data_IF_526705495382
#
_entry.id   IF_526705495382
#
_cell.length_a   1.000
_cell.length_b   1.000
_cell.length_c   1.000
_cell.angle_alpha   90.00
_cell.angle_beta   90.00
_cell.angle_gamma   90.00
#
_symmetry.space_group_name_H-M   'P 1'
#
loop_
_entity.id
_entity.type
_entity.pdbx_description
1 polymer ?
#
# COMPACT_ATOMS: atom_id res chain seq x y z
N UNK A 1 36.02 -11.02 48.74
CA UNK A 1 36.93 -9.73 48.27
C UNK A 1 35.44 -8.94 47.37
N UNK A 2 35.36 -8.00 47.95
CA UNK A 2 34.20 -7.51 47.09
C UNK A 2 34.99 -6.36 46.17
N UNK A 3 34.15 -6.09 45.06
CA UNK A 3 34.64 -4.64 44.25
C UNK A 3 33.68 -5.29 42.59
N UNK A 4 33.26 -4.38 42.08
CA UNK A 4 32.46 -2.84 42.43
C UNK A 4 31.25 -2.70 40.85
N UNK A 5 30.27 -2.18 41.53
CA UNK A 5 29.05 -1.71 40.76
C UNK A 5 29.68 -0.12 40.36
N UNK A 6 29.58 -0.11 38.80
CA UNK A 6 29.46 0.89 38.17
C UNK A 6 28.02 1.36 37.53
N UNK A 7 27.56 2.32 38.33
CA UNK A 7 25.90 3.13 37.84
C UNK A 7 26.75 4.10 37.08
N UNK A 8 25.88 4.26 35.44
CA UNK A 8 26.13 5.20 34.62
C UNK A 8 24.39 5.81 34.69
N UNK A 9 24.92 7.46 35.02
CA UNK A 9 23.56 8.57 35.25
C UNK A 9 23.04 8.76 34.14
N UNK A 10 21.70 8.57 34.64
CA UNK A 10 20.54 9.30 33.92
C UNK A 10 20.91 11.22 33.48
N UNK A 11 20.57 11.32 32.20
CA UNK A 11 20.50 12.84 31.73
C UNK A 11 19.58 13.45 31.35
N UNK A 12 18.52 14.01 32.30
CA UNK A 12 16.67 14.51 31.45
C UNK A 12 17.45 16.25 31.31
N UNK A 13 17.18 16.61 30.19
CA UNK A 13 17.47 18.19 30.14
C UNK A 13 15.69 18.56 28.66
N UNK A 14 15.10 18.95 28.96
CA UNK A 14 14.57 19.81 28.25
C UNK A 14 14.78 21.20 28.06
N UNK A 15 14.65 22.24 26.90
CA UNK A 15 14.39 23.47 27.36
C UNK A 15 12.92 23.58 26.53
N UNK A 16 11.99 24.74 27.21
CA UNK A 16 10.92 25.05 26.96
C UNK A 16 11.43 26.23 26.21
N UNK A 17 10.63 27.34 25.24
CA UNK A 17 10.19 28.45 24.96
C UNK A 17 11.23 29.26 24.61
N UNK A 18 11.08 30.06 23.22
CA UNK A 18 10.82 31.16 23.29
C UNK A 18 10.01 31.66 21.83
N UNK A 19 8.56 32.49 21.48
CA UNK A 19 8.04 32.73 20.52
C UNK A 19 8.59 33.97 19.83
N UNK A 20 8.03 33.71 18.24
CA UNK A 20 7.86 34.90 17.72
C UNK A 20 8.33 35.56 16.16
N UNK A 21 7.72 35.13 15.26
CA UNK A 21 7.39 36.09 13.99
C UNK A 21 6.18 35.52 13.02
N UNK A 22 6.01 37.02 12.92
CA UNK A 22 4.25 37.51 12.56
C UNK A 22 4.69 37.98 10.73
N UNK A 23 4.03 36.72 9.93
CA UNK A 23 3.72 37.14 8.67
C UNK A 23 3.02 38.35 8.74
N UNK A 24 3.24 39.17 8.10
CA UNK A 24 1.81 40.44 7.13
C UNK A 24 1.71 39.97 6.25
N UNK A 25 -0.26 40.10 6.19
CA UNK A 25 -0.89 40.17 4.65
C UNK A 25 -1.22 41.68 4.60
N UNK A 26 -1.03 41.77 2.90
CA UNK A 26 -1.76 43.41 2.41
C UNK A 26 -1.60 43.27 1.24
N UNK A 27 -2.17 42.77 0.23
CA UNK A 27 -2.87 44.01 -0.49
C UNK A 27 -3.14 44.73 -1.31
N UNK A 28 -3.81 44.59 -2.35
CA UNK A 28 -3.76 44.88 -3.83
C UNK A 28 -3.81 47.15 -3.80
N UNK A 29 -2.97 47.46 -4.85
CA UNK A 29 -3.85 48.38 -5.79
C UNK A 29 -3.96 48.31 -6.79
N UNK A 30 -5.35 48.52 -7.30
CA UNK A 30 -5.89 48.74 -8.78
C UNK A 30 -5.47 50.27 -9.11
N UNK A 31 -5.07 50.79 -10.43
CA UNK A 31 -5.35 51.97 -11.33
C UNK A 31 -4.44 52.83 -12.36
N UNK A 32 -5.37 53.10 -13.47
CA UNK A 32 -4.95 53.29 -14.27
C UNK A 32 -4.79 54.91 -14.54
N UNK A 33 -3.86 55.71 -15.40
CA UNK A 33 -4.80 56.36 -16.58
C UNK A 33 -4.10 56.13 -18.04
N UNK A 34 -4.32 56.30 -19.22
CA UNK A 34 -5.22 57.05 -19.93
C UNK A 34 -4.00 58.29 -20.32
N UNK A 35 -4.10 59.22 -21.39
CA UNK A 35 -4.40 58.89 -22.89
C UNK A 35 -3.17 59.40 -23.72
N UNK A 36 -2.88 59.87 -24.82
CA UNK A 36 -3.77 60.39 -26.00
C UNK A 36 -3.36 59.90 -27.07
N UNK A 37 -4.50 60.72 -28.86
CA UNK A 37 -4.49 60.61 -29.51
C UNK A 37 -3.34 60.37 -30.86
N UNK A 38 -3.13 59.76 -32.22
CA UNK A 38 -3.32 60.60 -33.42
C UNK A 38 -3.76 60.27 -34.48
N UNK A 39 -4.39 61.38 -35.09
CA UNK A 39 -5.12 60.47 -36.67
C UNK A 39 -3.84 60.07 -37.74
N UNK A 40 -4.64 59.52 -38.96
CA UNK A 40 -3.75 59.34 -40.19
C UNK A 40 -3.85 58.82 -41.30
N UNK A 41 -5.47 58.88 -41.82
CA UNK A 41 -5.82 58.31 -43.41
C UNK A 41 -5.06 58.84 -44.03
N UNK A 42 -5.29 57.18 -45.15
CA UNK A 42 -5.44 57.28 -46.95
C UNK A 42 -5.65 55.73 -47.07
N UNK A 43 -6.68 56.21 -48.62
CA UNK A 43 -7.72 55.05 -49.40
C UNK A 43 -6.25 54.95 -50.34
N UNK A 44 -6.53 53.51 -51.14
CA UNK A 44 -7.27 53.45 -52.50
C UNK A 44 -7.38 52.02 -52.61
N UNK A 45 -7.79 51.92 -53.88
CA UNK A 45 -8.62 50.62 -54.20
C UNK A 45 -8.44 50.18 -55.94
N UNK A 46 -8.20 48.77 -56.22
CA UNK A 46 -8.32 47.58 -57.43
C UNK A 46 -7.88 46.39 -57.13
N UNK A 47 -8.73 45.76 -58.10
CA UNK A 47 -8.68 44.57 -58.35
C UNK A 47 -8.07 43.58 -59.10
N UNK A 48 -7.87 42.29 -58.93
CA UNK A 48 -8.15 41.36 -60.02
C UNK A 48 -7.24 40.15 -59.94
N UNK A 49 -8.43 38.92 -59.47
CA UNK A 49 -8.18 37.36 -60.26
C UNK A 49 -7.15 36.79 -60.23
N UNK A 50 -7.51 35.08 -59.42
CA UNK A 50 -7.21 33.94 -59.14
C UNK A 50 -5.69 33.53 -59.68
N UNK A 51 -4.95 32.30 -59.58
CA UNK A 51 -5.39 30.83 -59.13
C UNK A 51 -5.03 30.98 -57.92
N UNK A 52 -5.79 29.63 -56.97
CA UNK A 52 -5.89 28.36 -56.29
C UNK A 52 -4.58 28.39 -55.43
N UNK A 53 -5.07 27.94 -54.13
CA UNK A 53 -5.34 26.83 -52.92
C UNK A 53 -4.97 27.56 -51.85
N UNK A 54 -5.57 26.93 -51.10
CA UNK A 54 -5.86 27.22 -49.44
C UNK A 54 -7.43 26.40 -49.02
N UNK A 55 -7.75 25.70 -48.19
CA UNK A 55 -8.63 24.87 -47.49
C UNK A 55 -10.30 25.72 -47.48
N UNK A 56 -11.14 24.48 -47.30
CA UNK A 56 -12.55 24.62 -46.60
C UNK A 56 -11.84 23.88 -45.20
N UNK A 57 -13.71 24.35 -44.99
CA UNK A 57 -13.55 24.08 -43.03
C UNK A 57 -13.35 23.54 -42.20
N UNK A 58 -13.51 23.71 -40.82
CA UNK A 58 -13.73 22.60 -39.76
C UNK A 58 -15.03 22.36 -39.62
N UNK A 59 -15.33 21.01 -40.41
CA UNK A 59 -16.69 20.04 -40.09
C UNK A 59 -16.65 18.68 -40.04
N UNK A 60 -15.38 18.67 -38.90
CA UNK A 60 -15.19 17.04 -38.49
C UNK A 60 -15.69 16.95 -36.73
N UNK A 61 -16.91 17.44 -36.29
CA UNK A 61 -16.94 16.71 -35.45
C UNK A 61 -16.13 15.67 -35.00
N UNK A 62 -15.14 16.25 -33.69
CA UNK A 62 -13.95 15.15 -33.36
C UNK A 62 -15.29 14.25 -32.65
N UNK A 63 -15.85 12.86 -33.24
CA UNK A 63 -16.43 11.96 -32.49
C UNK A 63 -15.59 11.85 -31.24
N UNK A 64 -16.00 12.04 -30.16
CA UNK A 64 -15.17 11.80 -29.00
C UNK A 64 -15.42 10.50 -28.28
N UNK A 65 -14.01 9.62 -29.13
CA UNK A 65 -14.31 8.68 -28.59
C UNK A 65 -14.88 8.45 -27.10
N UNK A 66 -15.91 7.73 -26.68
CA UNK A 66 -15.89 6.72 -25.37
C UNK A 66 -14.96 7.08 -24.42
N UNK A 67 -14.97 7.54 -23.56
CA UNK A 67 -13.22 6.56 -22.47
C UNK A 67 -13.75 4.98 -22.40
N UNK A 68 -13.45 4.24 -23.28
CA UNK A 68 -13.15 2.75 -23.05
C UNK A 68 -11.88 2.57 -22.41
N UNK A 69 -11.38 3.11 -21.16
CA UNK A 69 -11.41 2.61 -19.73
C UNK A 69 -12.25 1.65 -19.88
N UNK A 70 -11.62 0.57 -20.94
CA UNK A 70 -12.10 -0.70 -20.15
C UNK A 70 -11.33 -0.98 -19.09
N UNK A 71 -11.58 -0.88 -17.92
CA UNK A 71 -11.39 -1.87 -16.85
C UNK A 71 -11.30 -3.18 -17.23
N UNK A 72 -10.18 -3.88 -17.09
CA UNK A 72 -10.18 -5.35 -17.41
C UNK A 72 -11.51 -5.83 -16.46
N UNK A 73 -12.13 -6.74 -17.12
CA UNK A 73 -13.24 -7.84 -15.91
C UNK A 73 -12.67 -8.34 -15.68
N UNK A 74 -13.26 -8.49 -14.23
CA UNK A 74 -12.97 -9.11 -13.08
C UNK A 74 -12.55 -10.55 -13.51
N UNK A 75 -13.40 -10.93 -14.64
CA UNK A 75 -13.09 -12.59 -15.23
C UNK A 75 -12.02 -12.42 -16.30
N UNK A 76 -11.51 -11.50 -17.13
CA UNK A 76 -10.51 -11.33 -17.57
C UNK A 76 -9.36 -11.14 -16.34
N UNK A 77 -8.71 -10.99 -15.67
CA UNK A 77 -8.07 -10.84 -14.51
C UNK A 77 -7.83 -12.50 -13.76
N UNK A 78 -8.89 -13.06 -13.88
CA UNK A 78 -9.15 -14.00 -12.99
C UNK A 78 -8.58 -15.13 -14.42
N UNK A 79 -9.13 -15.13 -15.35
CA UNK A 79 -8.75 -15.87 -16.60
C UNK A 79 -7.05 -16.05 -16.87
N UNK A 80 -6.29 -15.19 -16.61
CA UNK A 80 -4.94 -14.34 -17.10
C UNK A 80 -4.20 -14.93 -15.61
N UNK A 81 -4.61 -14.84 -14.37
CA UNK A 81 -3.91 -15.29 -13.57
C UNK A 81 -3.93 -16.92 -13.06
N UNK A 82 -5.32 -17.80 -13.88
CA UNK A 82 -5.12 -19.09 -13.51
C UNK A 82 -4.01 -19.49 -14.66
N UNK A 83 -4.11 -18.90 -15.78
CA UNK A 83 -3.17 -18.78 -17.05
C UNK A 83 -2.05 -19.44 -16.50
N UNK A 84 -1.26 -18.02 -15.87
CA UNK A 84 -0.32 -17.67 -15.38
C UNK A 84 0.15 -18.76 -14.46
N UNK A 85 -0.83 -19.28 -13.42
CA UNK A 85 -0.63 -20.32 -12.38
C UNK A 85 -0.24 -21.69 -12.80
N UNK A 86 -0.91 -22.14 -13.71
CA UNK A 86 -0.77 -23.24 -14.89
C UNK A 86 0.47 -22.98 -15.76
N UNK A 87 0.66 -21.78 -16.15
CA UNK A 87 2.01 -22.23 -16.43
C UNK A 87 3.81 -21.99 -15.74
N UNK A 88 3.34 -21.40 -14.18
CA UNK A 88 4.38 -21.94 -12.92
C UNK A 88 4.06 -23.35 -12.86
N UNK A 89 2.71 -23.89 -12.67
CA UNK A 89 2.87 -25.48 -11.90
C UNK A 89 3.64 -26.19 -13.09
N UNK A 90 3.67 -26.03 -14.47
CA UNK A 90 4.48 -26.48 -15.53
C UNK A 90 5.88 -26.22 -15.57
N UNK A 91 6.16 -25.30 -14.81
CA UNK A 91 7.82 -24.69 -14.58
C UNK A 91 8.80 -25.71 -13.99
N UNK A 92 9.79 -26.26 -14.18
CA UNK A 92 10.62 -27.21 -13.22
C UNK A 92 11.74 -26.14 -12.50
N UNK A 93 12.29 -25.14 -13.21
CA UNK A 93 12.90 -24.25 -13.07
C UNK A 93 12.54 -23.58 -11.90
N UNK A 94 13.12 -23.46 -10.13
CA UNK A 94 12.88 -22.93 -9.21
C UNK A 94 12.31 -21.28 -9.59
N UNK A 95 13.06 -20.96 -10.11
CA UNK A 95 13.36 -19.45 -9.96
C UNK A 95 12.41 -18.80 -11.13
N UNK A 96 12.00 -19.48 -12.32
CA UNK A 96 11.12 -19.06 -13.13
C UNK A 96 9.94 -19.61 -13.03
N UNK A 97 9.84 -20.65 -12.16
CA UNK A 97 8.45 -20.86 -11.44
C UNK A 97 8.15 -19.91 -10.48
N UNK A 98 8.93 -20.01 -9.50
CA UNK A 98 8.77 -18.26 -9.05
C UNK A 98 8.02 -17.24 -9.27
N UNK A 99 8.73 -16.51 -10.37
CA UNK A 99 8.62 -15.62 -11.15
C UNK A 99 7.02 -15.40 -11.78
N UNK A 100 7.06 -16.83 -12.57
CA UNK A 100 5.47 -16.73 -12.96
C UNK A 100 4.40 -17.37 -12.19
N UNK A 101 4.76 -17.63 -10.67
CA UNK A 101 3.56 -18.04 -9.70
C UNK A 101 3.09 -16.39 -8.98
N UNK A 102 4.53 -14.83 -8.60
CA UNK A 102 4.25 -14.01 -8.55
C UNK A 102 3.43 -12.91 -9.56
N UNK A 103 3.74 -13.40 -11.42
CA UNK A 103 3.00 -13.02 -11.86
C UNK A 103 1.30 -13.07 -11.76
N UNK A 104 1.40 -14.79 -11.57
CA UNK A 104 -0.42 -14.91 -11.21
C UNK A 104 -0.90 -13.79 -10.05
N UNK A 105 -0.14 -14.01 -9.35
CA UNK A 105 -0.60 -13.55 -7.76
C UNK A 105 -0.90 -11.98 -8.30
N UNK A 106 0.17 -11.64 -8.59
CA UNK A 106 -0.58 -9.64 -9.21
C UNK A 106 -1.64 -9.76 -9.84
N UNK A 107 -1.58 -10.85 -10.65
CA UNK A 107 -2.79 -10.84 -11.32
C UNK A 107 -4.37 -11.41 -10.76
N UNK A 108 -4.53 -12.35 -9.39
CA UNK A 108 -5.25 -12.18 -8.50
C UNK A 108 -5.30 -10.86 -8.38
N UNK A 109 -4.34 -10.20 -7.55
CA UNK A 109 -4.49 -8.78 -6.68
C UNK A 109 -5.63 -7.90 -7.83
N UNK A 110 -5.18 -7.72 -9.25
CA UNK A 110 -5.50 -7.07 -10.02
C UNK A 110 -7.12 -7.03 -9.93
N UNK A 111 -7.22 -8.66 -9.90
CA UNK A 111 -9.01 -8.87 -10.07
C UNK A 111 -10.15 -8.59 -8.78
N UNK A 112 -9.36 -8.75 -7.64
CA UNK A 112 -9.43 -8.17 -6.23
C UNK A 112 -9.51 -6.46 -6.23
N UNK A 113 -8.94 -5.87 -6.79
CA UNK A 113 -9.25 -4.32 -7.24
C UNK A 113 -10.21 -4.08 -8.04
N UNK A 114 -10.40 -4.72 -9.34
CA UNK A 114 -11.17 -4.52 -10.18
C UNK A 114 -12.84 -4.99 -9.03
N UNK A 115 -13.00 -6.10 -8.71
CA UNK A 115 -13.95 -6.60 -7.35
C UNK A 115 -14.33 -5.31 -6.32
N UNK A 116 -13.30 -4.19 -5.86
CA UNK A 116 -13.58 -3.41 -5.25
C UNK A 116 -14.35 -2.29 -6.00
N UNK A 117 -13.96 -1.86 -6.78
CA UNK A 117 -14.63 -0.96 -7.42
C UNK A 117 -16.47 -1.48 -8.33
N UNK A 118 -16.92 -2.79 -7.84
CA UNK A 118 -18.13 -2.80 -7.87
C UNK A 118 -18.72 -3.05 -7.08
N UNK A 119 -19.92 -2.62 -6.46
CA UNK A 119 -20.86 -2.19 -5.06
C UNK A 119 -21.53 -3.87 -4.78
N UNK A 120 -21.20 -4.54 -5.21
CA UNK A 120 -21.90 -5.94 -5.32
C UNK A 120 -21.34 -6.85 -4.48
N UNK A 121 -19.64 -7.02 -4.40
CA UNK A 121 -19.09 -8.04 -3.85
C UNK A 121 -17.78 -8.10 -3.21
N UNK A 122 -18.00 -6.68 -2.13
CA UNK A 122 -17.00 -6.46 -1.04
C UNK A 122 -16.19 -7.78 -0.52
N UNK A 123 -16.93 -8.79 -0.50
CA UNK A 123 -16.70 -10.16 0.31
C UNK A 123 -15.67 -10.93 -0.73
N UNK A 124 -15.88 -10.48 -1.81
CA UNK A 124 -15.07 -11.33 -2.32
C UNK A 124 -13.42 -11.31 -2.91
N UNK A 125 -13.40 -9.85 -3.04
CA UNK A 125 -12.27 -9.09 -2.67
C UNK A 125 -10.68 -9.49 -1.77
N UNK A 126 -11.63 -9.91 -0.15
CA UNK A 126 -11.09 -10.28 0.49
C UNK A 126 -10.65 -11.77 0.64
N UNK A 127 -10.69 -12.49 -0.01
CA UNK A 127 -11.13 -14.12 0.15
C UNK A 127 -9.76 -14.06 -1.04
N UNK A 128 -9.44 -13.10 -2.37
CA UNK A 128 -8.85 -13.27 -3.18
C UNK A 128 -7.33 -12.80 -2.91
N UNK A 129 -7.75 -11.45 -1.69
CA UNK A 129 -6.50 -11.38 -0.87
C UNK A 129 -5.90 -11.95 -0.19
N UNK A 130 -6.44 -13.21 0.56
CA UNK A 130 -6.25 -14.29 1.29
C UNK A 130 -5.57 -15.26 0.70
N UNK A 131 -5.70 -15.82 0.07
CA UNK A 131 -5.49 -17.06 -1.20
C UNK A 131 -4.63 -16.41 -2.01
N UNK A 132 -4.10 -14.90 -2.00
CA UNK A 132 -3.14 -14.77 -2.91
C UNK A 132 -1.82 -14.56 -1.97
N UNK A 133 -1.90 -14.05 -0.37
CA UNK A 133 -1.23 -14.43 0.42
C UNK A 133 -1.05 -15.54 0.88
N UNK A 134 -1.49 -16.63 0.79
CA UNK A 134 -1.08 -17.97 0.85
C UNK A 134 -0.11 -18.35 -0.06
N UNK A 135 -0.42 -17.60 -1.80
CA UNK A 135 0.00 -18.01 -2.92
C UNK A 135 1.73 -17.24 -2.42
N UNK A 136 1.97 -15.97 -2.39
CA UNK A 136 2.88 -15.46 -1.87
C UNK A 136 3.70 -16.52 -1.00
N UNK A 137 3.28 -17.00 0.03
CA UNK A 137 3.75 -17.74 1.15
C UNK A 137 4.48 -18.88 0.59
N UNK A 138 3.79 -19.39 -0.27
CA UNK A 138 4.40 -20.83 -0.89
C UNK A 138 5.71 -20.42 -1.88
N UNK A 139 5.81 -18.82 -2.34
CA UNK A 139 6.86 -18.25 -3.51
C UNK A 139 7.78 -18.60 -2.52
N UNK A 140 7.27 -18.05 -1.68
CA UNK A 140 9.01 -17.27 -0.40
C UNK A 140 9.59 -19.02 0.31
N UNK A 141 8.71 -19.99 0.03
CA UNK A 141 9.46 -20.99 0.34
C UNK A 141 9.76 -22.19 -0.76
N UNK A 142 9.69 -21.50 -2.38
CA UNK A 142 10.29 -22.38 -3.24
C UNK A 142 11.29 -22.84 -3.33
N UNK A 143 12.40 -21.45 -2.52
CA UNK A 143 13.53 -21.09 -2.81
C UNK A 143 13.97 -20.28 -1.79
N UNK A 144 15.57 -20.69 -1.14
CA UNK A 144 16.22 -20.12 -0.30
C UNK A 144 16.60 -18.87 -0.76
N UNK A 145 15.88 -17.51 -0.61
CA UNK A 145 16.14 -16.28 -0.92
C UNK A 145 17.08 -15.47 0.00
N UNK A 146 17.63 -16.36 1.76
CA UNK A 146 18.13 -15.49 2.72
C UNK A 146 19.45 -15.43 2.77
N UNK A 147 19.94 -16.96 1.82
CA UNK A 147 21.65 -17.17 1.55
C UNK A 147 22.49 -16.43 1.66
N UNK A 148 23.71 -16.11 2.30
CA UNK A 148 25.05 -14.69 1.88
C UNK A 148 25.28 -15.35 0.48
N UNK A 149 25.17 -16.30 -0.32
CA UNK A 149 25.35 -17.10 -1.20
C UNK A 149 24.22 -16.46 -2.57
N UNK A 150 23.07 -16.06 -2.48
CA UNK A 150 22.32 -15.69 -3.00
C UNK A 150 22.56 -14.99 -4.31
N UNK A 151 22.02 -14.47 -5.10
CA UNK A 151 22.43 -13.38 -6.35
C UNK A 151 21.76 -12.72 -6.24
N UNK A 152 22.56 -10.77 -6.75
CA UNK A 152 21.66 -10.30 -5.93
C UNK A 152 20.31 -9.85 -6.80
N UNK A 153 19.85 -10.27 -7.74
CA UNK A 153 18.87 -10.74 -8.45
C UNK A 153 18.10 -11.26 -7.61
N UNK A 154 18.14 -12.34 -6.94
CA UNK A 154 17.08 -13.22 -6.52
C UNK A 154 16.56 -12.12 -4.70
N UNK A 155 17.35 -11.82 -4.55
CA UNK A 155 17.31 -10.79 -3.50
C UNK A 155 16.12 -9.81 -3.35
N UNK A 156 16.64 -8.97 -4.68
CA UNK A 156 15.83 -8.29 -5.54
C UNK A 156 14.12 -8.61 -5.32
N UNK A 157 13.83 -9.94 -6.04
CA UNK A 157 12.86 -10.91 -6.44
C UNK A 157 12.40 -11.34 -5.29
N UNK A 158 13.32 -11.49 -3.90
CA UNK A 158 12.83 -11.62 -2.55
C UNK A 158 11.44 -10.45 -2.00
N UNK A 159 12.75 -9.00 -2.29
CA UNK A 159 12.36 -8.01 -1.39
C UNK A 159 10.52 -7.79 -1.91
N UNK A 160 10.46 -8.19 -3.64
CA UNK A 160 9.56 -7.76 -3.85
C UNK A 160 8.39 -8.55 -3.35
N UNK A 161 8.54 -9.62 -3.21
CA UNK A 161 7.78 -10.59 -2.69
C UNK A 161 7.21 -10.07 -1.20
N UNK A 162 8.14 -9.91 -0.38
CA UNK A 162 8.07 -9.59 0.91
C UNK A 162 6.89 -7.90 1.30
N UNK A 163 7.18 -7.38 0.39
CA UNK A 163 6.27 -5.92 -0.21
C UNK A 163 5.02 -6.56 -0.71
N UNK A 164 4.89 -7.60 -1.51
CA UNK A 164 3.55 -8.32 -1.50
C UNK A 164 2.73 -8.90 -0.24
N UNK A 165 3.60 -9.41 0.42
CA UNK A 165 2.90 -9.98 1.64
C UNK A 165 2.50 -8.87 2.83
N UNK A 166 3.18 -8.13 2.95
CA UNK A 166 3.38 -6.89 3.85
C UNK A 166 1.73 -5.96 2.96
N UNK A 167 2.12 -5.07 2.20
CA UNK A 167 0.92 -4.84 1.18
C UNK A 167 -0.89 -5.60 1.56
N UNK A 168 -0.79 -7.00 0.86
CA UNK A 168 -1.79 -7.78 1.60
C UNK A 168 -2.19 -7.67 2.54
N UNK A 169 -1.15 -8.06 3.63
CA UNK A 169 -1.84 -7.93 5.25
C UNK A 169 -2.20 -6.55 5.43
N UNK A 170 -1.44 -5.97 5.24
CA UNK A 170 -2.58 -4.48 5.64
C UNK A 170 -3.31 -3.91 4.87
N UNK A 171 -3.52 -4.61 3.39
CA UNK A 171 -5.11 -4.49 2.95
C UNK A 171 -6.13 -4.79 3.70
N UNK A 172 -5.87 -6.41 3.93
CA UNK A 172 -6.84 -7.33 4.72
C UNK A 172 -7.04 -6.76 6.29
N UNK A 173 -5.90 -5.89 6.67
CA UNK A 173 -6.39 -5.40 7.74
C UNK A 173 -7.07 -4.03 7.96
N UNK A 174 -7.14 -2.96 6.60
CA UNK A 174 -7.99 -2.20 6.19
C UNK A 174 -9.36 -2.31 6.10
N UNK A 175 -9.67 -3.60 5.63
CA UNK A 175 -10.44 -4.55 5.07
C UNK A 175 -11.97 -4.68 6.51
N UNK A 176 -10.85 -4.96 7.84
CA UNK A 176 -11.63 -5.37 8.79
C UNK A 176 -11.05 -3.99 9.84
N UNK A 177 -10.95 -3.43 9.72
CA UNK A 177 -10.38 -1.93 10.51
C UNK A 177 -11.59 -1.70 11.58
N UNK A 178 -12.16 -1.16 10.75
CA UNK A 178 -13.57 -1.06 11.65
C UNK A 178 -14.86 -1.51 12.11
N UNK A 179 -14.21 -3.43 11.86
CA UNK A 179 -14.87 -4.20 12.90
C UNK A 179 -13.81 -4.37 14.28
N UNK A 180 -12.07 -4.14 14.04
CA UNK A 180 -11.93 -4.63 15.08
C UNK A 180 -11.81 -3.66 16.20
N UNK A 181 -11.93 -2.07 15.58
CA UNK A 181 -12.35 -0.61 16.55
C UNK A 181 -13.86 -1.05 17.23
N UNK A 182 -14.48 -1.58 16.98
CA UNK A 182 -16.01 -2.11 17.58
C UNK A 182 -15.66 -3.31 18.64
N UNK A 183 -14.63 -3.81 18.61
CA UNK A 183 -14.20 -5.74 19.16
C UNK A 183 -13.06 -4.56 20.27
N UNK A 184 -12.41 -3.48 20.17
CA UNK A 184 -11.77 -2.96 20.71
C UNK A 184 -12.94 -2.24 22.21
N UNK A 185 -13.82 -0.97 21.72
CA UNK A 185 -14.64 -0.88 22.32
C UNK A 185 -15.00 -1.62 23.36
N UNK A 186 -15.41 -2.93 22.92
CA UNK A 186 -16.70 -3.63 23.51
C UNK A 186 -15.59 -4.42 24.70
N UNK A 187 -14.92 -4.58 24.13
CA UNK A 187 -13.19 -5.26 25.22
C UNK A 187 -13.23 -4.06 26.49
N UNK A 188 -12.59 -3.23 26.01
CA UNK A 188 -12.17 -1.89 26.99
C UNK A 188 -13.67 -1.59 27.66
N UNK A 189 -14.75 -2.10 27.69
CA UNK A 189 -15.96 -1.63 28.36
C UNK A 189 -15.83 -2.41 29.14
N UNK A 190 -15.97 -3.90 28.42
CA UNK A 190 -15.84 -4.95 29.40
C UNK A 190 -15.86 -4.90 30.82
N UNK A 191 -13.95 -4.60 30.28
CA UNK A 191 -12.60 -4.51 31.24
C UNK A 191 -12.95 -3.66 32.47
N UNK A 192 -13.50 -2.30 31.86
CA UNK A 192 -13.43 -0.93 32.67
C UNK A 192 -14.87 -1.86 33.67
N UNK A 193 -15.86 -1.90 32.95
CA UNK A 193 -17.10 -2.30 33.61
C UNK A 193 -16.62 -3.36 35.00
N UNK A 194 -16.14 -5.08 34.28
CA UNK A 194 -15.61 -5.49 35.36
C UNK A 194 -14.80 -5.12 36.55
N UNK A 195 -13.38 -3.78 36.32
CA UNK A 195 -13.07 -3.46 36.94
C UNK A 195 -13.93 -2.55 37.75
N UNK A 196 -14.90 -1.77 37.92
CA UNK A 196 -15.78 -0.98 39.07
C UNK A 196 -16.68 -2.05 39.64
N UNK A 197 -16.58 -3.28 39.32
CA UNK A 197 -17.92 -3.86 40.59
C UNK A 197 -17.17 -4.27 41.72
N UNK A 198 -16.20 -3.92 41.62
CA UNK A 198 -15.12 -3.67 43.23
C UNK A 198 -15.57 -2.42 43.57
N UNK A 199 -16.57 -2.45 44.26
CA UNK A 199 -16.69 -0.97 45.43
C UNK A 199 -15.95 -1.74 46.95
N UNK A 200 -15.32 -0.65 47.39
CA UNK A 200 -14.55 -0.90 48.63
C UNK A 200 -15.98 -0.65 49.40
N UNK A 201 -16.92 -1.17 49.77
CA UNK A 201 -17.49 -1.58 51.26
C UNK A 201 -17.34 -2.24 52.25
N UNK A 202 -16.94 -1.48 53.00
CA UNK A 202 -16.19 -2.18 54.28
C UNK A 202 -16.97 -2.92 54.96
N UNK A 203 -16.38 -3.84 55.55
CA UNK A 203 -15.97 -4.94 56.68
C UNK A 203 -16.51 -6.44 56.18
N UNK A 204 -15.08 -6.89 57.02
CA UNK A 204 -15.26 -8.67 57.70
C UNK A 204 -15.74 -9.58 57.07
N UNK A 205 -14.68 -10.40 57.04
CA UNK A 205 -14.42 -12.07 57.40
C UNK A 205 -13.74 -12.69 56.24
N UNK A 206 -13.24 -13.58 57.33
CA UNK A 206 -12.02 -14.58 56.46
C UNK A 206 -12.91 -15.44 55.46
N UNK A 207 -12.41 -15.78 54.48
CA UNK A 207 -11.99 -17.42 53.66
C UNK A 207 -11.28 -17.19 52.44
N UNK A 208 -10.68 -18.38 52.30
CA UNK A 208 -10.04 -18.62 50.49
C UNK A 208 -10.04 -17.60 49.58
N UNK A 209 -8.56 -17.94 49.62
CA UNK A 209 -8.07 -17.21 48.44
C UNK A 209 -7.84 -18.38 47.50
N UNK A 210 -9.02 -18.64 46.88
CA UNK A 210 -9.50 -19.79 46.11
C UNK A 210 -9.85 -18.99 44.80
N UNK A 211 -8.79 -19.20 43.73
CA UNK A 211 -8.85 -18.40 42.36
C UNK A 211 -9.84 -17.74 41.96
N UNK A 212 -9.66 -16.74 41.74
CA UNK A 212 -11.00 -15.91 40.93
C UNK A 212 -10.94 -15.92 39.49
N UNK A 213 -11.08 -17.40 38.91
CA UNK A 213 -11.28 -17.20 37.65
C UNK A 213 -12.53 -16.08 37.37
N UNK A 214 -12.16 -15.22 36.52
CA UNK A 214 -12.74 -14.15 35.81
C UNK A 214 -13.37 -15.09 35.09
N UNK A 215 -14.90 -15.16 35.07
CA UNK A 215 -15.53 -15.93 33.97
C UNK A 215 -15.87 -14.86 33.24
N UNK A 216 -15.14 -15.00 32.15
CA UNK A 216 -14.87 -14.07 30.79
C UNK A 216 -17.01 -14.76 29.69
N UNK A 217 -17.66 -14.03 29.60
CA UNK A 217 -18.58 -14.12 28.82
C UNK A 217 -18.38 -14.20 27.02
N UNK A 218 -18.20 -15.67 26.92
CA UNK A 218 -18.25 -16.23 25.29
C UNK A 218 -18.59 -15.14 24.46
N UNK A 219 -19.26 -13.96 24.50
CA UNK A 219 -19.38 -12.84 23.31
C UNK A 219 -17.87 -12.30 23.25
N UNK A 220 -17.20 -11.98 24.81
CA UNK A 220 -16.19 -10.76 24.77
C UNK A 220 -15.38 -11.86 24.57
N UNK A 221 -14.86 -13.09 24.98
CA UNK A 221 -13.66 -14.04 24.43
C UNK A 221 -13.86 -13.94 22.87
N UNK A 222 -15.14 -14.03 22.45
CA UNK A 222 -14.96 -13.98 20.54
C UNK A 222 -14.37 -12.89 19.83
N UNK A 223 -15.23 -11.83 20.71
CA UNK A 223 -14.53 -10.57 20.36
C UNK A 223 -12.99 -10.47 20.51
N UNK A 224 -12.32 -10.83 21.73
CA UNK A 224 -10.95 -10.87 21.68
C UNK A 224 -10.31 -11.70 21.13
N UNK A 225 -10.76 -12.83 20.65
CA UNK A 225 -10.45 -13.51 19.22
C UNK A 225 -10.21 -13.07 18.25
N UNK A 226 -11.27 -12.47 18.09
CA UNK A 226 -11.55 -11.51 16.35
C UNK A 226 -10.42 -10.58 16.28
N UNK A 227 -10.50 -9.57 17.52
CA UNK A 227 -9.55 -8.61 17.57
C UNK A 227 -8.19 -8.90 17.37
N UNK A 228 -7.53 -9.98 18.13
CA UNK A 228 -6.24 -10.44 17.76
C UNK A 228 -5.73 -10.60 16.69
N UNK A 229 -6.75 -11.36 16.05
CA UNK A 229 -6.72 -12.02 15.03
C UNK A 229 -6.72 -11.15 14.04
N UNK A 230 -7.51 -9.95 14.02
CA UNK A 230 -7.31 -8.63 12.78
C UNK A 230 -6.07 -7.77 13.05
N UNK A 231 -5.53 -7.84 14.36
CA UNK A 231 -4.25 -7.13 14.34
C UNK A 231 -3.08 -7.28 14.22
N UNK A 232 -3.19 -8.59 14.94
CA UNK A 232 -1.98 -9.56 14.06
C UNK A 232 -1.52 -9.30 12.65
N UNK A 233 -2.92 -8.95 11.52
CA UNK A 233 -2.53 -8.89 10.33
C UNK A 233 -1.84 -7.55 9.72
N UNK A 234 -1.89 -6.49 11.14
CA UNK A 234 -1.51 -4.66 10.84
C UNK A 234 -0.08 -5.45 11.49
N UNK A 235 0.46 -5.67 12.34
CA UNK A 235 1.70 -6.50 13.51
C UNK A 235 2.40 -7.37 12.36
N UNK A 236 1.87 -8.22 11.79
CA UNK A 236 2.90 -8.85 10.75
C UNK A 236 3.50 -7.83 9.35
N UNK A 237 1.98 -7.06 8.88
CA UNK A 237 2.56 -6.31 7.79
C UNK A 237 3.60 -5.26 8.18
N UNK A 238 3.95 -4.57 9.17
CA UNK A 238 5.03 -3.81 9.51
C UNK A 238 6.22 -4.99 9.92
N UNK A 239 6.15 -5.74 10.43
CA UNK A 239 6.95 -6.48 10.42
C UNK A 239 7.69 -7.32 9.50
N UNK A 240 7.11 -7.63 8.22
CA UNK A 240 7.39 -7.83 6.81
C UNK A 240 8.10 -6.81 6.38
N UNK A 241 7.29 -5.56 6.47
CA UNK A 241 7.64 -4.64 5.68
C UNK A 241 9.72 -3.90 6.31
N UNK A 242 9.59 -3.96 7.11
CA UNK A 242 10.57 -3.72 8.07
C UNK A 242 11.62 -4.92 7.54
N UNK A 243 11.45 -6.36 7.58
CA UNK A 243 12.70 -7.34 6.74
C UNK A 243 12.39 -6.98 5.36
N UNK A 244 11.46 -6.51 4.65
CA UNK A 244 11.71 -6.16 3.40
C UNK A 244 12.33 -4.83 2.83
N UNK A 245 12.85 -3.96 4.11
CA UNK A 245 13.57 -2.68 4.19
C UNK A 245 15.12 -3.10 4.63
N UNK A 246 15.27 -3.74 5.26
CA UNK A 246 17.03 -4.49 5.82
C UNK A 246 17.26 -5.22 4.63
N UNK A 247 16.54 -5.81 3.82
CA UNK A 247 17.42 -6.49 2.83
C UNK A 247 17.50 -5.38 1.41
N UNK A 248 16.77 -4.14 1.54
CA UNK A 248 17.06 -3.70 0.12
C UNK A 248 18.71 -2.88 0.06
N UNK A 249 19.37 -2.57 0.85
CA UNK A 249 20.67 -2.55 1.01
C UNK A 249 21.61 -3.43 0.23
N UNK A 250 20.96 -5.01 0.27
CA UNK A 250 21.54 -6.14 0.26
C UNK A 250 21.21 -6.42 -1.65
N UNK A 251 20.71 -5.19 -2.36
CA UNK A 251 20.09 -5.87 -3.53
C UNK A 251 21.21 -5.43 -4.59
N UNK A 252 20.49 -5.68 -5.92
CA UNK A 252 21.43 -4.83 -7.59
C UNK A 252 21.32 -3.24 -7.32
N UNK A 253 20.34 -3.33 -6.26
CA UNK A 253 20.31 -1.65 -6.87
C UNK A 253 18.47 -1.45 -7.69
N UNK A 254 18.16 -2.15 -8.06
CA UNK A 254 17.14 -2.42 -8.55
C UNK A 254 15.87 -1.43 -8.16
N UNK A 255 15.56 -1.77 -6.94
CA UNK A 255 14.58 -0.82 -5.74
C UNK A 255 15.23 0.41 -5.90
N UNK A 256 16.08 1.17 -6.49
CA UNK A 256 16.56 2.39 -6.68
C UNK A 256 15.88 2.83 -7.92
N UNK A 257 15.89 2.24 -8.58
CA UNK A 257 15.46 2.53 -10.03
C UNK A 257 14.28 2.55 -10.14
N UNK A 258 13.50 1.25 -9.45
CA UNK A 258 11.97 1.43 -9.58
C UNK A 258 11.86 2.71 -8.74
N UNK A 259 12.16 2.88 -7.47
CA UNK A 259 11.70 4.12 -6.82
C UNK A 259 11.81 5.50 -7.72
N UNK A 260 12.41 5.22 -8.78
CA UNK A 260 12.90 6.74 -9.28
C UNK A 260 12.10 6.55 -10.50
N UNK A 261 11.53 5.46 -10.97
CA UNK A 261 10.78 5.24 -12.10
C UNK A 261 9.31 5.32 -12.01
N UNK A 262 8.91 4.22 -11.07
CA UNK A 262 7.77 4.75 -10.67
C UNK A 262 6.87 5.12 -9.18
N UNK A 263 7.70 5.87 -8.92
CA UNK A 263 7.82 6.55 -7.33
C UNK A 263 8.08 5.29 -6.26
N UNK A 264 8.75 5.52 -4.96
CA UNK A 264 8.84 4.79 -3.66
C UNK A 264 7.07 4.12 -3.13
N UNK A 265 7.66 3.34 -2.88
CA UNK A 265 6.85 2.22 -2.36
C UNK A 265 6.68 2.36 -0.47
N UNK A 266 5.53 2.94 -0.56
CA UNK A 266 5.06 2.84 1.43
C UNK A 266 3.83 1.88 1.76
N UNK A 267 4.45 1.49 2.64
CA UNK A 267 3.11 0.58 3.53
C UNK A 267 1.99 0.83 3.48
N UNK A 268 1.71 2.26 3.32
CA UNK A 268 0.04 2.87 3.27
C UNK A 268 -0.04 2.79 1.63
N UNK A 269 0.34 2.31 0.89
CA UNK A 269 0.32 2.34 -0.77
C UNK A 269 -0.77 1.50 -1.04
N UNK A 270 -1.31 1.87 -2.28
CA UNK A 270 -2.68 1.34 -2.74
C UNK A 270 -2.27 0.05 -3.52
N UNK A 271 -3.37 -1.25 -3.52
CA UNK A 271 -2.99 -2.01 -4.48
C UNK A 271 -2.43 -2.00 -5.69
N UNK A 272 -2.87 -0.88 -6.36
CA UNK A 272 -2.88 -0.59 -7.73
C UNK A 272 -1.10 -0.15 -7.83
N UNK A 273 -0.59 0.22 -7.11
CA UNK A 273 0.73 1.07 -6.65
C UNK A 273 1.58 -0.15 -6.65
N UNK A 274 1.04 -0.81 -5.72
CA UNK A 274 2.30 -2.61 -5.69
C UNK A 274 2.12 -3.26 -6.79
N UNK A 275 0.92 -3.87 -7.48
CA UNK A 275 0.98 -4.17 -8.90
C UNK A 275 1.72 -3.61 -9.94
N UNK A 276 1.72 -2.30 -9.67
CA UNK A 276 2.71 -1.47 -10.85
C UNK A 276 3.87 -1.34 -10.67
N UNK A 277 4.39 -1.38 -9.51
CA UNK A 277 5.76 -1.68 -8.93
C UNK A 277 6.46 -2.48 -8.87
N UNK A 278 5.93 -3.83 -8.71
CA UNK A 278 6.17 -4.88 -8.58
C UNK A 278 6.54 -5.69 -10.28
N UNK A 279 5.55 -5.34 -11.07
CA UNK A 279 5.90 -5.79 -12.52
C UNK A 279 7.04 -4.71 -13.17
N UNK A 280 6.85 -3.89 -13.01
CA UNK A 280 7.96 -3.02 -13.11
C UNK A 280 9.68 -4.06 -12.57
N UNK A 281 9.80 -4.41 -11.41
CA UNK A 281 10.38 -5.29 -10.44
C UNK A 281 10.90 -6.55 -11.67
N UNK A 282 9.63 -6.83 -11.67
CA UNK A 282 9.85 -8.60 -12.12
C UNK A 282 10.24 -8.19 -13.81
N UNK A 283 9.87 -7.29 -14.60
CA UNK A 283 10.47 -7.14 -15.96
C UNK A 283 11.89 -6.84 -15.90
N UNK A 284 12.54 -6.27 -15.25
CA UNK A 284 13.79 -5.75 -15.11
C UNK A 284 14.40 -6.65 -14.77
N UNK A 285 14.04 -7.71 -13.30
CA UNK A 285 14.53 -8.78 -12.85
C UNK A 285 15.23 -10.11 -14.29
N UNK A 286 13.87 -10.20 -15.12
CA UNK A 286 13.85 -10.94 -15.94
C UNK A 286 15.04 -10.65 -17.18
N UNK A 287 15.05 -9.11 -17.69
CA UNK A 287 15.97 -8.75 -18.63
C UNK A 287 17.67 -9.18 -17.85
N UNK A 288 17.57 -8.66 -16.44
CA UNK A 288 19.25 -8.99 -16.15
C UNK A 288 19.66 -10.13 -15.98
N UNK A 289 18.13 -11.27 -15.58
CA UNK A 289 18.51 -12.82 -15.57
C UNK A 289 18.64 -13.16 -16.81
N UNK A 290 18.56 -12.57 -18.16
CA UNK A 290 18.26 -12.99 -19.54
C UNK A 290 20.24 -12.79 -20.08
N UNK A 291 20.23 -11.39 -19.85
CA UNK A 291 21.80 -11.05 -20.13
C UNK A 291 23.28 -11.65 -18.83
N UNK A 292 22.67 -12.20 -18.03
CA UNK A 292 23.51 -13.20 -17.07
C UNK A 292 24.12 -14.24 -18.09
N UNK A 293 23.80 -14.79 -18.74
CA UNK A 293 23.84 -16.23 -20.14
C UNK A 293 24.49 -15.66 -20.82
#
# INVERSE_FOLDING_TARGET
MMKRRKSVKRCSGLPQDVSGHKCPSAAAPDSQPRTAEAHGKKSCKSRNVLPEKTCPPAAEARALLPPDRRQRSVEDHLKEAKKLKHKADATLDKTAKAISYLEAALAFVESAVAMETDPQTPKSAYTMFSETLDLIRFILKLKSYTDPSAAAHERDFFVLCLRCQSLLQMAMFRYRRDSALRYSRTLTDHFRSSSWSASPSVSRSSSSAAGSSLVIPQPVQQAAASYVSITALFLSAHETWEQADDLTHSGSGLLRELDSAVGPLSLTASMSSLVTYVRHGLHRIRRDTQNSL
#
